data_IF_909468073465
#
_entry.id   IF_909468073465
#
_cell.length_a   1.000
_cell.length_b   1.000
_cell.length_c   1.000
_cell.angle_alpha   90.00
_cell.angle_beta   90.00
_cell.angle_gamma   90.00
#
_symmetry.space_group_name_H-M   'P 1'
#
loop_
_entity.id
_entity.type
_entity.pdbx_description
1 polymer ?
#
# COMPACT_ATOMS: atom_id res chain seq x y z
N UNK A 1 23.20 -5.13 36.76
CA UNK A 1 21.78 -5.45 36.13
C UNK A 1 21.16 -4.32 36.28
N UNK A 2 20.21 -3.48 35.87
CA UNK A 2 19.43 -2.47 35.96
C UNK A 2 18.71 -2.57 34.25
N UNK A 3 17.51 -3.26 34.22
CA UNK A 3 17.01 -3.34 32.84
C UNK A 3 16.42 -2.05 32.68
N UNK A 4 16.74 -1.44 31.00
CA UNK A 4 16.00 0.01 30.84
C UNK A 4 15.03 -1.02 30.06
N UNK A 5 13.52 -0.97 30.92
CA UNK A 5 12.43 -1.29 30.04
C UNK A 5 12.04 -0.27 29.39
N UNK A 6 12.26 0.50 28.04
CA UNK A 6 11.16 1.36 27.32
C UNK A 6 10.19 0.97 26.73
N UNK A 7 9.21 1.57 27.17
CA UNK A 7 7.87 1.82 26.85
C UNK A 7 7.75 2.42 26.18
N UNK A 8 7.47 1.82 24.51
CA UNK A 8 7.31 2.80 23.59
C UNK A 8 5.97 2.69 23.31
N UNK A 9 5.65 4.35 23.09
CA UNK A 9 4.19 4.52 23.31
C UNK A 9 3.71 4.40 21.52
N UNK A 10 2.63 2.87 21.45
CA UNK A 10 2.39 3.26 20.22
C UNK A 10 1.38 4.29 19.85
N UNK A 11 1.49 4.82 18.79
CA UNK A 11 0.98 6.12 18.27
C UNK A 11 0.26 5.69 17.23
N UNK A 12 -1.43 4.98 17.51
CA UNK A 12 -1.94 4.19 16.19
C UNK A 12 -2.28 5.89 16.07
N UNK A 13 -1.73 6.48 14.93
CA UNK A 13 -2.55 7.34 13.37
C UNK A 13 -3.41 6.84 12.48
N UNK A 14 -4.59 6.46 12.51
CA UNK A 14 -5.98 6.10 12.06
C UNK A 14 -6.31 7.81 11.14
N UNK A 15 -5.24 7.40 9.37
CA UNK A 15 -6.04 8.93 8.89
C UNK A 15 -7.19 8.42 8.08
N UNK A 16 -8.10 9.10 8.67
CA UNK A 16 -9.39 9.29 8.09
C UNK A 16 -9.46 9.97 7.03
N UNK A 17 -8.94 10.09 6.03
CA UNK A 17 -8.70 10.85 4.80
C UNK A 17 -10.14 11.22 4.09
N UNK A 18 -10.51 11.68 4.70
CA UNK A 18 -11.92 12.86 5.18
C UNK A 18 -12.31 13.48 3.48
N UNK A 19 -12.24 12.74 2.20
CA UNK A 19 -12.37 12.99 0.72
C UNK A 19 -13.93 13.50 1.13
N UNK A 20 -15.00 13.93 0.85
CA UNK A 20 -16.57 13.94 0.61
C UNK A 20 -17.04 13.09 -0.11
N UNK A 21 -17.68 12.15 0.26
CA UNK A 21 -18.36 11.48 -0.44
C UNK A 21 -18.33 10.00 -0.28
N UNK A 22 -16.65 9.29 -0.26
CA UNK A 22 -16.35 7.52 0.09
C UNK A 22 -16.57 7.43 1.19
N UNK A 23 -16.60 6.04 0.86
CA UNK A 23 -16.31 5.41 2.50
C UNK A 23 -14.69 5.84 2.86
N UNK A 24 -14.78 5.88 4.30
CA UNK A 24 -13.56 6.55 5.22
C UNK A 24 -12.30 5.10 4.86
N UNK A 25 -11.43 5.44 4.19
CA UNK A 25 -10.39 4.11 4.18
C UNK A 25 -9.54 4.37 5.53
N UNK A 26 -9.59 2.92 6.24
CA UNK A 26 -8.79 2.62 7.77
C UNK A 26 -7.06 2.69 6.92
N UNK A 27 -6.36 4.00 7.32
CA UNK A 27 -4.93 3.66 7.26
C UNK A 27 -4.19 3.90 8.67
N UNK A 28 -2.91 2.68 8.71
CA UNK A 28 -2.51 2.60 9.74
C UNK A 28 -0.65 2.21 9.65
N UNK A 29 -0.30 3.63 9.83
CA UNK A 29 0.84 4.20 9.39
C UNK A 29 1.58 4.80 11.08
N UNK A 30 2.76 3.40 11.24
CA UNK A 30 3.86 3.75 12.22
C UNK A 30 5.48 3.35 11.80
N UNK A 31 5.86 4.87 11.57
CA UNK A 31 7.21 4.66 11.20
C UNK A 31 7.96 5.67 12.17
N UNK A 32 9.37 5.02 12.45
CA UNK A 32 10.03 6.19 12.87
C UNK A 32 11.23 6.30 11.90
N UNK A 33 11.36 6.14 10.73
CA UNK A 33 11.98 6.16 9.55
C UNK A 33 11.90 7.08 8.43
N UNK A 34 10.36 7.48 7.79
CA UNK A 34 9.88 7.87 7.47
C UNK A 34 8.94 9.16 8.06
N UNK A 35 8.72 10.23 6.98
CA UNK A 35 7.56 11.34 7.44
C UNK A 35 6.21 11.01 7.58
N UNK A 36 5.83 11.96 8.30
CA UNK A 36 3.84 11.80 8.06
C UNK A 36 3.50 11.77 7.19
N UNK A 37 4.30 13.28 6.18
CA UNK A 37 4.32 13.20 4.70
C UNK A 37 4.32 12.10 3.86
N UNK A 38 5.13 12.05 4.24
CA UNK A 38 5.76 10.39 2.81
C UNK A 38 5.11 9.36 2.91
N UNK A 39 4.43 9.01 4.38
CA UNK A 39 3.61 7.89 4.53
C UNK A 39 2.12 8.48 4.07
N UNK A 40 1.81 9.08 4.39
CA UNK A 40 0.44 9.91 4.08
C UNK A 40 0.07 10.32 2.24
N UNK A 41 1.34 10.34 1.98
CA UNK A 41 1.09 10.68 0.03
C UNK A 41 1.32 9.37 -0.01
N UNK A 42 2.27 7.96 -0.02
CA UNK A 42 2.15 6.68 -0.10
C UNK A 42 0.79 6.25 -0.08
N UNK A 43 -0.11 6.81 1.13
CA UNK A 43 -1.54 6.13 1.59
C UNK A 43 -2.15 6.73 0.41
N UNK A 44 -2.06 8.02 -0.05
CA UNK A 44 -2.90 8.40 -1.10
C UNK A 44 -2.56 7.80 -2.36
N UNK A 45 -1.72 7.46 -2.76
CA UNK A 45 -0.86 7.12 -3.52
C UNK A 45 -1.86 5.20 -4.47
N UNK A 46 -1.60 4.81 -3.18
CA UNK A 46 -2.03 3.36 -2.94
C UNK A 46 -3.83 3.60 -3.24
N UNK A 47 -4.15 4.24 -2.02
CA UNK A 47 -5.77 4.46 -2.58
C UNK A 47 -6.51 4.71 -4.13
N UNK A 48 -5.06 5.73 -4.24
CA UNK A 48 -5.75 6.30 -6.18
C UNK A 48 -6.09 5.36 -6.85
N UNK A 49 -4.33 4.87 -6.90
CA UNK A 49 -4.29 3.96 -8.08
C UNK A 49 -5.04 2.98 -7.94
N UNK A 50 -6.08 2.42 -6.95
CA UNK A 50 -7.09 1.35 -6.88
C UNK A 50 -7.98 1.87 -7.19
N UNK A 51 -8.50 2.98 -7.23
CA UNK A 51 -10.14 3.59 -7.27
C UNK A 51 -9.75 3.62 -8.58
N UNK A 52 -8.46 4.02 -9.27
CA UNK A 52 -8.42 4.07 -11.12
C UNK A 52 -8.59 2.74 -11.71
N UNK A 53 -8.30 1.77 -10.85
CA UNK A 53 -8.60 0.44 -11.78
C UNK A 53 -9.51 0.15 -11.33
N UNK A 54 -10.82 0.55 -10.60
CA UNK A 54 -12.40 0.17 -9.95
C UNK A 54 -12.20 -0.50 -9.02
N UNK A 55 -11.53 -0.48 -8.32
CA UNK A 55 -11.31 -0.85 -6.92
C UNK A 55 -11.41 -0.13 -5.89
N UNK A 56 -12.05 -0.06 -4.41
CA UNK A 56 -12.58 0.08 -3.42
C UNK A 56 -11.57 -0.23 -2.41
N UNK A 57 -10.42 0.55 -1.96
CA UNK A 57 -9.68 0.21 -0.59
C UNK A 57 -10.33 0.32 0.66
N UNK A 58 -10.56 -0.86 1.27
CA UNK A 58 -10.96 -0.52 2.69
C UNK A 58 -9.89 -0.58 3.74
N UNK A 59 -8.71 -1.24 3.82
CA UNK A 59 -7.60 -0.59 4.38
C UNK A 59 -6.21 -0.72 4.05
N UNK A 60 -4.93 0.14 4.19
CA UNK A 60 -4.07 0.31 4.54
C UNK A 60 -2.98 0.08 5.05
N UNK A 61 -2.28 -0.75 5.45
CA UNK A 61 -1.44 -1.17 6.47
C UNK A 61 0.48 -1.00 6.44
N UNK A 62 1.03 -0.14 6.75
CA UNK A 62 2.30 0.18 6.91
C UNK A 62 2.99 -1.48 7.53
N UNK A 63 4.08 -2.36 6.68
CA UNK A 63 4.42 -3.29 7.06
C UNK A 63 5.55 -3.06 7.84
N UNK A 64 5.94 -1.88 8.06
CA UNK A 64 6.71 -1.45 8.91
C UNK A 64 8.88 -1.30 8.32
N UNK A 65 9.40 -0.42 9.36
CA UNK A 65 10.47 0.11 8.76
C UNK A 65 11.57 -0.74 8.62
N UNK A 66 11.26 -1.76 8.87
CA UNK A 66 12.30 -3.11 9.11
C UNK A 66 12.21 -4.09 7.57
N UNK A 67 10.51 -3.95 6.90
CA UNK A 67 11.01 -4.68 5.70
C UNK A 67 11.65 -4.23 4.49
N UNK A 68 11.95 -3.12 4.18
CA UNK A 68 12.75 -2.73 3.41
C UNK A 68 14.48 -2.88 3.20
N UNK A 69 14.71 -4.62 3.28
CA UNK A 69 16.17 -5.15 3.11
C UNK A 69 16.65 -5.48 1.71
N UNK A 70 17.94 -5.60 1.58
CA UNK A 70 18.78 -5.64 0.75
C UNK A 70 17.88 -6.80 -0.45
N UNK A 71 17.49 -8.44 0.84
CA UNK A 71 17.35 -9.11 -0.27
C UNK A 71 15.72 -8.88 -0.24
N UNK A 72 14.75 -8.53 0.35
CA UNK A 72 13.53 -7.87 -0.52
C UNK A 72 13.54 -6.88 -1.84
N UNK A 73 14.69 -5.82 -1.72
CA UNK A 73 14.98 -5.37 -2.74
C UNK A 73 15.38 -6.30 -4.08
N UNK A 74 16.47 -7.05 -4.04
CA UNK A 74 16.57 -8.06 -5.06
C UNK A 74 15.56 -8.73 -5.42
N UNK A 75 14.70 -9.44 -4.42
CA UNK A 75 13.62 -10.36 -5.18
C UNK A 75 12.52 -9.31 -5.84
N UNK A 76 12.13 -8.21 -5.52
CA UNK A 76 11.33 -7.25 -5.84
C UNK A 76 12.29 -7.18 -7.55
N UNK A 77 13.15 -6.85 -7.48
CA UNK A 77 14.30 -6.91 -8.86
C UNK A 77 13.75 -8.49 -9.73
N UNK A 78 14.33 -9.10 -9.03
CA UNK A 78 13.85 -10.69 -9.95
C UNK A 78 12.54 -10.97 -10.58
N UNK A 79 11.88 -10.81 -9.59
CA UNK A 79 10.24 -10.60 -9.89
C UNK A 79 9.84 -9.71 -10.79
N UNK A 80 10.62 -8.92 -11.16
CA UNK A 80 10.31 -7.30 -12.42
C UNK A 80 9.41 -6.89 -11.84
N UNK A 81 9.22 -6.59 -10.61
CA UNK A 81 8.71 -5.09 -10.21
C UNK A 81 8.89 -4.06 -10.11
N UNK A 82 10.53 -4.21 -10.63
CA UNK A 82 11.39 -2.74 -11.12
C UNK A 82 12.72 -2.63 -12.16
N UNK A 83 12.66 -1.97 -12.57
CA UNK A 83 13.98 -2.83 -13.51
C UNK A 83 15.44 -2.20 -12.59
N UNK A 84 16.45 -3.07 -12.40
CA UNK A 84 17.62 -2.79 -12.23
C UNK A 84 18.66 -1.59 -12.67
N UNK A 85 18.16 -1.23 -13.52
CA UNK A 85 18.68 -0.18 -13.87
C UNK A 85 18.43 1.51 -13.60
N UNK A 86 17.48 1.74 -13.17
CA UNK A 86 16.79 2.09 -12.21
C UNK A 86 17.21 2.64 -10.93
N UNK A 87 17.79 1.86 -10.03
CA UNK A 87 18.51 1.88 -8.67
C UNK A 87 17.47 1.67 -7.72
N UNK A 88 17.10 1.17 -6.78
CA UNK A 88 16.72 1.66 -5.66
C UNK A 88 17.23 2.08 -4.33
N UNK A 89 16.77 3.12 -3.46
CA UNK A 89 17.81 4.23 -2.46
C UNK A 89 16.87 3.68 -1.31
N UNK A 90 15.77 3.29 -1.31
CA UNK A 90 14.99 2.64 -0.37
C UNK A 90 13.53 2.29 -0.88
N UNK A 91 12.55 1.79 0.26
CA UNK A 91 11.17 1.63 0.18
C UNK A 91 10.57 1.03 0.97
N UNK A 92 8.82 1.26 1.00
CA UNK A 92 8.07 1.14 1.68
C UNK A 92 7.57 0.18 1.21
N UNK A 93 6.87 -0.77 2.19
CA UNK A 93 5.97 -2.29 2.43
C UNK A 93 4.55 -1.83 2.68
N UNK A 94 3.59 -1.97 2.15
CA UNK A 94 2.07 -2.34 2.63
C UNK A 94 1.55 -3.16 2.18
N UNK A 95 0.46 -3.37 3.06
CA UNK A 95 -0.49 -4.41 3.04
C UNK A 95 -2.02 -3.61 2.58
N UNK A 96 -2.45 -4.23 1.62
CA UNK A 96 -3.82 -3.74 1.34
C UNK A 96 -5.20 -4.78 0.74
N UNK A 97 -5.84 -3.95 1.81
CA UNK A 97 -7.51 -4.75 1.19
C UNK A 97 -8.34 -4.03 0.61
N UNK A 98 -8.90 -4.70 -0.47
CA UNK A 98 -9.71 -4.04 -1.33
C UNK A 98 -11.13 -5.16 -1.91
N UNK A 99 -11.69 -4.37 -2.29
CA UNK A 99 -12.93 -5.10 -2.87
C UNK A 99 -12.97 -4.26 -4.50
N UNK A 100 -13.92 -5.16 -5.31
CA UNK A 100 -14.11 -4.42 -6.37
C UNK A 100 -15.35 -3.32 -6.71
N UNK A 101 -14.94 -2.04 -7.09
CA UNK A 101 -15.85 -0.82 -6.55
C UNK A 101 -17.13 -1.43 -7.70
N UNK A 102 -18.71 -1.02 -7.07
CA UNK A 102 -19.74 -1.05 -7.87
C UNK A 102 -19.76 0.24 -8.94
N UNK A 103 -18.98 0.37 -9.79
CA UNK A 103 -19.18 1.61 -10.77
C UNK A 103 -20.33 1.01 -11.43
N UNK A 104 -21.17 1.98 -11.91
CA UNK A 104 -22.35 1.14 -12.99
C UNK A 104 -21.61 0.44 -14.45
N UNK A 105 -20.83 1.08 -14.88
CA UNK A 105 -20.03 0.42 -15.94
C UNK A 105 -19.72 -1.34 -15.81
N UNK A 106 -18.69 -1.42 -14.69
CA UNK A 106 -19.00 -2.65 -14.24
C UNK A 106 -19.89 -3.41 -13.24
N UNK A 107 -21.06 -2.66 -13.10
CA UNK A 107 -22.10 -3.19 -12.75
C UNK A 107 -22.77 -4.48 -13.87
N UNK A 108 -22.80 -3.25 -15.06
CA UNK A 108 -23.55 -4.25 -15.92
C UNK A 108 -22.48 -5.34 -16.49
N UNK A 109 -21.48 -5.48 -16.72
CA UNK A 109 -20.78 -6.22 -17.27
C UNK A 109 -20.56 -7.91 -16.33
N UNK A 110 -20.89 -7.54 -14.95
CA UNK A 110 -21.24 -8.45 -13.54
C UNK A 110 -22.51 -9.25 -14.42
N UNK A 111 -23.51 -8.57 -14.64
CA UNK A 111 -24.90 -8.87 -14.89
C UNK A 111 -24.56 -9.74 -16.12
N UNK A 112 -24.05 -9.31 -17.06
CA UNK A 112 -23.75 -10.29 -18.27
C UNK A 112 -23.08 -11.49 -17.98
N UNK A 113 -22.16 -11.52 -17.14
CA UNK A 113 -21.02 -12.52 -16.71
C UNK A 113 -21.43 -13.71 -15.74
N UNK A 114 -22.28 -12.72 -14.79
CA UNK A 114 -23.50 -13.97 -14.01
C UNK A 114 -22.36 -14.45 -12.44
N UNK A 115 -21.29 -14.01 -12.04
CA UNK A 115 -20.73 -14.71 -10.90
C UNK A 115 -19.67 -13.37 -10.88
N UNK A 116 -19.81 -12.33 -10.54
CA UNK A 116 -19.06 -11.44 -9.49
C UNK A 116 -19.29 -10.75 -8.34
N UNK A 117 -18.30 -11.27 -6.76
CA UNK A 117 -18.53 -11.19 -6.03
C UNK A 117 -18.11 -9.67 -5.21
N UNK A 118 -18.96 -8.65 -5.34
CA UNK A 118 -18.36 -6.74 -4.80
C UNK A 118 -18.06 -7.00 -3.84
N UNK A 119 -18.63 -7.56 -2.66
CA UNK A 119 -17.94 -8.15 -1.40
C UNK A 119 -17.01 -9.01 -1.11
N UNK A 120 -16.38 -9.39 -2.22
CA UNK A 120 -14.72 -10.74 -1.95
C UNK A 120 -14.18 -9.73 -1.78
N UNK A 121 -13.55 -9.43 -0.87
CA UNK A 121 -11.98 -8.79 -0.03
C UNK A 121 -10.68 -9.66 -1.07
N UNK A 122 -9.42 -9.04 -1.80
CA UNK A 122 -8.16 -9.65 -1.87
C UNK A 122 -7.40 -8.31 -0.90
N UNK A 123 -6.57 -9.37 -0.57
CA UNK A 123 -5.32 -8.56 0.11
C UNK A 123 -4.01 -8.71 -0.75
N UNK A 124 -3.21 -7.67 -0.84
CA UNK A 124 -2.02 -7.85 -1.74
C UNK A 124 -0.63 -6.92 -0.97
N UNK A 125 -0.17 -6.82 -1.09
CA UNK A 125 1.17 -6.50 -1.20
C UNK A 125 1.71 -5.31 -1.72
N UNK A 126 1.90 -3.75 -1.33
CA UNK A 126 2.23 -2.98 -2.11
C UNK A 126 3.39 -2.49 -1.60
N UNK A 127 4.34 -1.97 -2.63
CA UNK A 127 5.95 -1.62 -2.62
C UNK A 127 5.64 -0.12 -3.43
N UNK A 128 6.36 0.85 -2.54
CA UNK A 128 7.20 2.27 -2.98
C UNK A 128 8.00 2.05 -3.13
N UNK A 129 8.98 2.23 -3.74
CA UNK A 129 10.29 2.33 -4.22
C UNK A 129 10.95 4.02 -4.32
N UNK A 130 11.78 4.16 -3.58
CA UNK A 130 12.37 5.56 -3.97
C UNK A 130 13.48 5.82 -4.62
N UNK A 131 13.60 6.38 -6.00
CA UNK A 131 14.10 6.32 -6.61
C UNK A 131 15.94 7.42 -6.98
N UNK A 132 16.57 6.97 -6.59
CA UNK A 132 18.24 8.06 -6.17
C UNK A 132 18.29 8.62 -7.31
N UNK A 133 17.79 9.05 -8.42
CA UNK A 133 18.02 10.22 -8.92
C UNK A 133 17.63 11.63 -8.49
N UNK A 134 16.59 11.08 -7.87
CA UNK A 134 15.37 12.66 -7.89
C UNK A 134 14.58 12.25 -6.24
N UNK A 135 14.44 11.05 -5.95
CA UNK A 135 14.42 11.12 -4.23
C UNK A 135 12.99 10.33 -4.60
N UNK A 136 12.39 10.86 -5.61
CA UNK A 136 10.45 10.65 -5.48
C UNK A 136 10.54 8.69 -5.18
N UNK A 137 9.19 8.77 -4.72
CA UNK A 137 8.45 7.61 -4.54
C UNK A 137 7.53 7.48 -5.35
N UNK A 138 8.27 5.84 -5.84
CA UNK A 138 6.69 5.66 -7.00
C UNK A 138 6.12 3.67 -6.58
N UNK A 139 5.27 3.92 -6.88
CA UNK A 139 4.72 2.17 -6.43
C UNK A 139 4.77 1.53 -7.38
N UNK A 140 5.51 0.76 -7.56
CA UNK A 140 5.48 -0.71 -8.15
C UNK A 140 4.16 -1.22 -7.71
N UNK A 141 3.73 -1.54 -9.29
CA UNK A 141 2.63 -2.31 -9.19
C UNK A 141 2.84 -3.59 -10.02
N UNK A 142 2.56 -4.80 -8.97
CA UNK A 142 2.31 -6.44 -9.46
C UNK A 142 2.06 -6.97 -8.65
N UNK A 143 0.83 -7.49 -8.07
CA UNK A 143 0.29 -7.88 -7.05
C UNK A 143 1.16 -9.05 -6.53
N UNK A 144 1.60 -9.38 -5.53
CA UNK A 144 2.15 -10.31 -4.61
C UNK A 144 0.90 -10.98 -4.29
N UNK A 145 0.67 -12.03 -4.65
CA UNK A 145 0.33 -12.82 -3.51
C UNK A 145 0.97 -13.04 -2.12
N UNK A 146 0.16 -12.67 -1.38
CA UNK A 146 1.22 -12.61 0.56
C UNK A 146 2.06 -14.35 0.37
N UNK A 147 2.83 -14.38 0.61
CA UNK A 147 3.68 -15.09 0.90
C UNK A 147 3.74 -15.51 2.35
#
# INVERSE_FOLDING_TARGET
MKKIVLLTVAAVMAFALAGCGKNAVEASVISEKYTEEETSAAVQDIVYLYELNGKQTDSVRYLGDEVCTDEVIDKLIEIGMFDEECGVEDCMGFEVDYHFSINPTDAICTIIEGDFDFDEHENVQVWLIKQPEDGKWIISTTGIDVI
#
